data_IF_323158156060
#
_entry.id   IF_323158156060
#
_cell.length_a   1.000
_cell.length_b   1.000
_cell.length_c   1.000
_cell.angle_alpha   90.00
_cell.angle_beta   90.00
_cell.angle_gamma   90.00
#
_symmetry.space_group_name_H-M   'P 1'
#
loop_
_entity.id
_entity.type
_entity.pdbx_description
1 polymer ?
#
# COMPACT_ATOMS: atom_id res chain seq x y z
N UNK A 1 41.37 -13.65 -22.33
CA UNK A 1 39.92 -14.10 -22.54
C UNK A 1 39.35 -14.59 -21.04
N UNK A 2 38.17 -13.72 -20.42
CA UNK A 2 37.75 -14.20 -19.05
C UNK A 2 36.47 -14.59 -19.64
N UNK A 3 36.42 -16.07 -19.65
CA UNK A 3 34.95 -16.72 -20.14
C UNK A 3 34.25 -16.74 -18.20
N UNK A 4 33.72 -15.37 -18.34
CA UNK A 4 32.86 -14.84 -16.88
C UNK A 4 32.01 -15.83 -17.08
N UNK A 5 32.08 -17.00 -16.15
CA UNK A 5 30.67 -17.87 -16.28
C UNK A 5 29.11 -17.23 -15.95
N UNK A 6 28.33 -17.83 -17.43
CA UNK A 6 27.08 -16.96 -17.14
C UNK A 6 26.25 -17.80 -16.49
N UNK A 7 26.40 -18.96 -15.69
CA UNK A 7 25.66 -19.59 -14.73
C UNK A 7 25.74 -19.00 -13.45
N UNK A 8 27.01 -18.04 -13.46
CA UNK A 8 26.19 -17.85 -11.76
C UNK A 8 25.83 -16.38 -11.84
N UNK A 9 25.77 -15.69 -12.93
CA UNK A 9 24.68 -14.53 -13.20
C UNK A 9 22.96 -14.91 -13.06
N UNK A 10 23.02 -16.07 -13.38
CA UNK A 10 21.40 -16.66 -13.14
C UNK A 10 21.10 -17.04 -12.15
N UNK A 11 22.25 -17.89 -11.59
CA UNK A 11 21.92 -18.28 -9.82
C UNK A 11 21.71 -17.35 -8.87
N UNK A 12 22.27 -15.88 -9.43
CA UNK A 12 22.34 -14.60 -8.39
C UNK A 12 20.97 -14.31 -8.63
N UNK A 13 20.23 -14.41 -10.05
CA UNK A 13 18.91 -13.53 -10.64
C UNK A 13 17.87 -14.85 -9.56
N UNK A 14 18.28 -15.71 -9.01
CA UNK A 14 17.10 -16.69 -8.81
C UNK A 14 16.75 -16.45 -7.36
N UNK A 15 18.01 -16.10 -6.85
CA UNK A 15 17.93 -16.01 -5.18
C UNK A 15 17.71 -14.44 -5.37
N UNK A 16 17.76 -13.27 -5.98
CA UNK A 16 16.65 -12.29 -5.51
C UNK A 16 15.42 -12.51 -5.91
N UNK A 17 14.88 -13.27 -6.88
CA UNK A 17 13.03 -13.38 -6.82
C UNK A 17 13.06 -14.25 -5.59
N UNK A 18 13.31 -15.42 -5.09
CA UNK A 18 12.93 -15.78 -3.80
C UNK A 18 13.20 -15.17 -2.39
N UNK A 19 14.07 -14.58 -2.36
CA UNK A 19 14.16 -13.67 -0.99
C UNK A 19 12.73 -12.36 -1.11
N UNK A 20 12.20 -11.78 -2.50
CA UNK A 20 11.73 -10.86 -2.52
C UNK A 20 10.07 -11.41 -1.39
N UNK A 21 10.11 -12.80 -1.78
CA UNK A 21 8.70 -13.24 -1.53
C UNK A 21 8.18 -13.39 0.00
N UNK A 22 9.00 -13.53 1.00
CA UNK A 22 8.41 -13.74 2.52
C UNK A 22 8.48 -12.11 2.69
N UNK A 23 8.96 -11.04 2.43
CA UNK A 23 8.93 -9.76 2.94
C UNK A 23 7.78 -8.91 2.84
N UNK A 24 7.34 -8.90 1.57
CA UNK A 24 6.17 -8.36 1.40
C UNK A 24 4.70 -8.99 1.97
N UNK A 25 4.62 -10.60 2.19
CA UNK A 25 3.87 -11.16 2.64
C UNK A 25 3.10 -10.46 4.08
N UNK A 26 4.44 -10.46 4.84
CA UNK A 26 4.45 -9.69 6.22
C UNK A 26 3.75 -8.44 6.00
N UNK A 27 4.57 -7.40 5.31
CA UNK A 27 4.06 -6.47 5.10
C UNK A 27 2.72 -5.82 4.67
N UNK A 28 1.87 -7.05 3.97
CA UNK A 28 0.26 -6.91 3.73
C UNK A 28 -0.29 -7.05 4.49
N UNK A 29 -0.18 -8.33 4.86
CA UNK A 29 -0.62 -8.46 6.75
C UNK A 29 -0.52 -7.43 7.72
N UNK A 30 0.24 -6.60 7.63
CA UNK A 30 0.77 -5.29 8.72
C UNK A 30 -0.48 -3.88 8.01
N UNK A 31 -0.18 -3.99 6.67
CA UNK A 31 -0.73 -3.27 6.00
C UNK A 31 -2.96 -3.00 6.22
N UNK A 32 -3.06 -4.59 6.51
CA UNK A 32 -4.71 -5.24 6.81
C UNK A 32 -4.74 -4.70 7.60
N UNK A 33 -3.90 -5.38 9.29
CA UNK A 33 -4.56 -5.44 10.45
C UNK A 33 -4.14 -3.69 10.93
N UNK A 34 -3.54 -2.74 10.07
CA UNK A 34 -3.52 -1.24 10.94
C UNK A 34 -4.54 -0.90 9.89
N UNK A 35 -5.04 -1.22 8.80
CA UNK A 35 -6.34 -0.74 8.20
C UNK A 35 -7.58 -0.94 9.24
N UNK A 36 -7.48 -2.53 9.49
CA UNK A 36 -8.63 -3.08 10.68
C UNK A 36 -8.81 -1.82 11.87
N UNK A 37 -7.49 -1.65 12.37
CA UNK A 37 -7.49 -0.57 13.64
C UNK A 37 -7.79 0.54 13.87
N UNK A 38 -7.66 1.15 12.37
CA UNK A 38 -8.00 2.39 11.92
C UNK A 38 -9.70 2.56 11.83
N UNK A 39 -10.07 1.29 11.35
CA UNK A 39 -11.66 1.37 10.69
C UNK A 39 -12.53 1.52 12.44
N UNK A 40 -11.90 0.42 13.20
CA UNK A 40 -12.63 0.37 14.97
C UNK A 40 -12.35 1.77 15.67
N UNK A 41 -11.20 2.85 15.33
CA UNK A 41 -11.64 3.71 15.80
C UNK A 41 -12.60 5.16 15.37
N UNK A 42 -13.58 4.56 14.87
CA UNK A 42 -15.03 4.99 14.48
C UNK A 42 -15.14 6.25 14.58
N UNK A 43 -15.00 6.91 15.90
CA UNK A 43 -15.48 8.49 16.25
C UNK A 43 -14.92 9.33 15.20
N UNK A 44 -12.98 9.36 15.05
CA UNK A 44 -12.61 10.28 14.60
C UNK A 44 -12.36 9.99 12.93
N UNK A 45 -12.93 8.89 12.02
CA UNK A 45 -12.63 8.42 10.76
C UNK A 45 -13.96 8.52 10.42
N UNK A 46 -15.50 9.17 10.75
CA UNK A 46 -15.93 9.28 10.38
C UNK A 46 -16.71 10.37 9.57
N UNK A 47 -15.51 11.38 9.96
CA UNK A 47 -15.76 13.07 9.30
C UNK A 47 -14.51 13.26 9.00
N UNK A 48 -14.04 12.07 7.99
CA UNK A 48 -12.44 12.87 7.60
C UNK A 48 -12.45 12.46 5.97
N UNK A 49 -11.78 13.29 5.49
CA UNK A 49 -11.94 12.93 3.95
C UNK A 49 -10.36 13.05 3.33
N UNK A 50 -10.22 12.00 1.99
CA UNK A 50 -8.76 12.16 1.33
C UNK A 50 -9.21 12.54 -0.14
N UNK A 51 -7.99 13.16 -0.67
CA UNK A 51 -8.22 13.20 -2.01
C UNK A 51 -7.73 12.10 -2.79
N UNK A 52 -8.93 11.17 -3.59
CA UNK A 52 -8.77 10.19 -4.35
C UNK A 52 -10.30 9.96 -5.05
N UNK A 53 -10.35 9.25 -5.58
CA UNK A 53 -11.73 8.80 -7.14
C UNK A 53 -12.21 7.51 -5.91
N UNK A 54 -13.26 6.84 -6.10
CA UNK A 54 -13.46 5.64 -6.18
C UNK A 54 -12.90 4.50 -6.20
N UNK A 55 -12.36 3.62 -5.63
CA UNK A 55 -11.74 2.46 -5.81
C UNK A 55 -12.53 1.38 -6.38
N UNK A 56 -12.22 1.02 -7.79
CA UNK A 56 -13.69 -0.22 -8.37
C UNK A 56 -12.19 -1.48 -8.63
N UNK A 57 -12.18 -2.48 -8.25
CA UNK A 57 -11.59 -3.51 -8.25
C UNK A 57 -9.98 -3.92 -7.89
N UNK A 58 -10.09 -3.25 -6.88
CA UNK A 58 -8.53 -3.30 -6.41
C UNK A 58 -7.44 -3.18 -7.72
N UNK A 59 -7.11 -2.03 -8.44
CA UNK A 59 -6.31 -1.59 -9.67
C UNK A 59 -4.98 -1.85 -8.76
N UNK A 60 -3.74 -2.00 -9.95
CA UNK A 60 -2.54 -2.33 -9.52
C UNK A 60 -1.65 -1.03 -8.31
N UNK A 61 -2.63 -0.42 -8.69
CA UNK A 61 -1.45 1.28 -8.11
C UNK A 61 -2.71 1.59 -6.90
N UNK A 62 -3.37 0.72 -6.53
CA UNK A 62 -4.47 1.21 -5.17
C UNK A 62 -3.56 1.49 -3.94
N UNK A 63 -2.51 0.77 -3.97
CA UNK A 63 -1.90 1.17 -2.61
C UNK A 63 -0.88 2.56 -2.56
N UNK A 64 -0.60 3.04 -3.75
CA UNK A 64 0.21 3.97 -4.20
C UNK A 64 -0.79 4.84 -3.81
N UNK A 65 -1.80 5.26 -4.55
CA UNK A 65 -2.60 6.15 -4.49
C UNK A 65 -3.39 6.77 -2.87
N UNK A 66 -3.58 5.26 -2.47
CA UNK A 66 -3.56 5.65 -0.87
C UNK A 66 -2.59 6.19 -0.47
N UNK A 67 -1.37 5.86 -0.64
CA UNK A 67 -0.06 6.60 -0.03
C UNK A 67 -0.02 7.74 -0.19
N UNK A 68 -0.69 8.53 -1.39
CA UNK A 68 -0.73 9.72 -1.55
C UNK A 68 -1.77 10.51 -1.07
N UNK A 69 -2.85 9.90 -1.04
CA UNK A 69 -3.75 10.22 -0.18
C UNK A 69 -3.54 10.45 1.45
N UNK A 70 -3.22 9.83 1.86
CA UNK A 70 -2.82 9.84 3.31
C UNK A 70 -2.36 11.20 3.82
N UNK A 71 -1.02 11.28 2.82
CA UNK A 71 -0.08 12.02 2.89
C UNK A 71 -0.12 13.53 2.51
N UNK A 72 -1.35 13.35 1.75
CA UNK A 72 -2.38 14.96 1.18
C UNK A 72 -2.07 16.29 2.71
N UNK A 73 -3.43 15.73 3.48
CA UNK A 73 -3.76 16.61 4.15
C UNK A 73 -2.73 17.15 5.17
N UNK A 74 -2.69 18.95 5.37
CA UNK A 74 -1.88 19.39 6.21
C UNK A 74 -2.51 19.65 7.58
N UNK A 75 -3.23 18.33 8.28
CA UNK A 75 -3.78 18.46 9.32
C UNK A 75 -3.07 17.13 10.31
N UNK A 76 -2.09 18.09 10.81
CA UNK A 76 -1.06 17.23 12.27
C UNK A 76 -1.86 16.12 12.74
N UNK A 77 -3.06 16.33 13.42
CA UNK A 77 -3.95 14.99 13.68
C UNK A 77 -4.19 13.92 12.95
N UNK A 78 -4.92 14.15 11.73
CA UNK A 78 -5.15 13.25 10.81
C UNK A 78 -3.95 12.71 10.44
N UNK A 79 -2.32 13.34 10.20
CA UNK A 79 -1.33 12.55 9.67
C UNK A 79 -0.69 12.12 10.58
N UNK A 80 -0.70 12.33 12.11
CA UNK A 80 -0.43 11.51 13.62
C UNK A 80 -1.43 10.21 13.30
N UNK A 81 -2.52 10.33 13.16
CA UNK A 81 -3.57 9.02 12.67
C UNK A 81 -3.48 8.05 11.91
N UNK A 82 -3.05 8.41 10.79
CA UNK A 82 -2.45 7.94 9.78
C UNK A 82 -1.17 7.37 9.20
N UNK A 83 -0.41 7.67 10.27
CA UNK A 83 1.12 8.37 9.40
C UNK A 83 1.76 6.19 9.37
N UNK A 84 1.15 5.34 10.65
CA UNK A 84 1.57 4.00 10.21
C UNK A 84 1.25 3.25 8.95
N UNK A 85 -0.29 3.47 8.87
CA UNK A 85 -0.52 2.93 7.34
C UNK A 85 0.31 3.57 6.27
N UNK A 86 0.69 4.59 6.15
CA UNK A 86 1.24 5.62 5.08
C UNK A 86 2.52 4.97 4.72
N UNK A 87 3.25 5.15 6.06
CA UNK A 87 4.47 4.24 6.03
C UNK A 87 4.52 2.90 5.76
N UNK A 88 3.96 1.91 5.93
CA UNK A 88 3.73 0.77 5.41
C UNK A 88 3.07 0.60 3.73
N UNK A 89 2.33 1.24 3.46
CA UNK A 89 2.41 1.79 1.92
C UNK A 89 2.89 2.01 1.49
N UNK A 90 3.79 3.47 1.72
CA UNK A 90 5.40 3.53 1.53
C UNK A 90 6.27 2.54 1.16
N UNK A 91 6.75 1.64 1.81
CA UNK A 91 7.58 0.55 2.52
C UNK A 91 6.80 -0.49 1.06
N UNK A 92 5.96 -0.66 0.89
CA UNK A 92 4.79 -1.52 -0.15
C UNK A 92 5.12 -1.28 -1.37
N UNK A 93 5.04 0.37 -1.50
CA UNK A 93 5.01 0.79 -2.96
C UNK A 93 6.70 0.87 -2.98
N UNK A 94 7.47 0.92 -2.45
CA UNK A 94 9.16 0.68 -2.81
C UNK A 94 9.62 -0.53 -3.71
N UNK A 95 8.80 -1.73 -3.05
CA UNK A 95 8.91 -2.89 -3.36
C UNK A 95 8.24 -2.95 -4.25
N UNK A 96 7.20 -2.11 -4.90
CA UNK A 96 6.16 -2.50 -6.49
C UNK A 96 6.17 -1.36 -6.91
N UNK A 97 6.84 -0.60 -8.06
CA UNK A 97 7.50 0.51 -9.01
C UNK A 97 5.84 0.65 -9.84
N UNK A 98 4.65 1.23 -9.36
CA UNK A 98 3.55 1.54 -10.16
C UNK A 98 3.56 2.82 -9.95
N UNK A 99 3.46 3.35 -10.76
CA UNK A 99 3.50 4.99 -11.28
C UNK A 99 1.84 5.19 -10.85
N UNK A 100 1.51 6.28 -10.11
CA UNK A 100 0.52 6.53 -10.04
C UNK A 100 0.34 8.23 -9.86
N UNK A 101 -0.98 8.95 -10.24
CA UNK A 101 -1.23 9.99 -10.17
C UNK A 101 -2.66 10.14 -9.31
N UNK A 102 -2.40 11.37 -8.11
CA UNK A 102 -3.33 11.19 -7.53
C UNK A 102 -4.69 12.43 -7.62
N UNK A 103 -5.82 12.05 -8.56
CA UNK A 103 -6.78 12.89 -8.90
C UNK A 103 -6.96 13.93 -7.40
N UNK A 104 -6.91 15.06 -7.22
CA UNK A 104 -6.84 15.98 -6.13
C UNK A 104 -8.66 16.75 -6.11
N UNK A 105 -9.28 16.79 -6.98
CA UNK A 105 -10.62 17.14 -7.08
C UNK A 105 -11.52 16.73 -7.24
N UNK A 106 -11.27 15.39 -6.44
CA UNK A 106 -12.35 14.22 -5.98
C UNK A 106 -11.86 13.92 -4.53
N UNK A 107 -13.13 13.74 -3.24
CA UNK A 107 -12.96 13.83 -2.17
C UNK A 107 -14.07 12.26 -2.18
N UNK A 108 -12.96 10.88 -0.95
CA UNK A 108 -13.80 10.39 -0.20
C UNK A 108 -13.90 10.10 1.05
N UNK A 109 -14.82 9.74 1.54
CA UNK A 109 -14.44 9.46 3.05
C UNK A 109 -13.75 8.39 3.37
N UNK A 110 -12.52 9.29 4.44
CA UNK A 110 -11.63 7.91 5.19
C UNK A 110 -11.47 6.48 5.20
N UNK A 111 -12.80 6.11 5.92
CA UNK A 111 -13.52 5.14 6.19
C UNK A 111 -13.99 4.32 4.82
N UNK A 112 -14.41 4.75 3.75
CA UNK A 112 -14.43 4.46 2.36
C UNK A 112 -13.04 3.51 1.73
N UNK A 113 -12.22 4.86 1.83
CA UNK A 113 -10.53 4.28 1.54
C UNK A 113 -9.82 3.35 2.45
N UNK A 114 -10.39 3.19 3.92
CA UNK A 114 -10.15 2.35 4.46
C UNK A 114 -10.59 0.71 4.36
N UNK A 115 -11.95 1.09 4.16
CA UNK A 115 -13.10 -0.53 3.54
C UNK A 115 -12.21 -1.33 2.45
N UNK A 116 -12.15 -0.41 1.29
CA UNK A 116 -11.24 -0.64 -0.21
C UNK A 116 -10.06 -1.08 0.16
N UNK A 117 -9.05 -0.44 1.23
CA UNK A 117 -7.65 -0.94 1.22
C UNK A 117 -7.69 -2.20 1.54
N UNK A 118 -8.94 -2.77 3.02
CA UNK A 118 -8.95 -3.95 3.92
C UNK A 118 -9.28 -4.77 2.97
N UNK A 119 -10.39 -4.79 1.67
CA UNK A 119 -10.38 -5.45 0.73
C UNK A 119 -9.85 -6.26 -0.47
N UNK A 120 -8.85 -5.27 -0.27
CA UNK A 120 -7.76 -5.32 -1.49
C UNK A 120 -6.32 -5.96 -1.10
N UNK A 121 -6.08 -5.73 0.24
CA UNK A 121 -5.20 -6.70 1.14
C UNK A 121 -5.40 -7.87 1.04
N UNK A 122 -7.00 -8.11 1.47
CA UNK A 122 -6.87 -9.51 1.55
C UNK A 122 -7.42 -10.47 0.22
N UNK A 123 -7.66 -9.50 -0.49
CA UNK A 123 -7.38 -10.12 -1.79
C UNK A 123 -6.26 -10.99 -2.02
N UNK A 124 -5.01 -9.83 -1.94
CA UNK A 124 -3.91 -10.00 -2.11
C UNK A 124 -3.25 -10.96 -1.35
N UNK A 125 -3.58 -11.27 -0.36
CA UNK A 125 -3.68 -11.95 1.09
C UNK A 125 -3.98 -13.60 0.97
N UNK A 126 -4.98 -13.87 -0.35
CA UNK A 126 -5.83 -14.66 -0.86
C UNK A 126 -5.35 -15.32 -1.86
N UNK A 127 -4.69 -14.79 -3.09
CA UNK A 127 -4.76 -14.84 -4.17
C UNK A 127 -3.19 -15.45 -4.31
N UNK A 128 -2.96 -15.78 -3.40
CA UNK A 128 -1.46 -16.79 -3.24
C UNK A 128 -1.23 -17.84 -2.09
#
# INVERSE_FOLDING_TARGET
MKNFNTQYLMVLMMIEMVYSAPHSKNLMKQIREETVNLLESKNMILHMFVPMTTITDCPRNVFCLAEKALKMPNNTEFLNFTDKLARQLSQYNQNHSFPCTLNTNEKIKLVKLLKDLKDCADKMCNLQ
#
